data_IF_804996368358
#
_entry.id   IF_804996368358
#
_cell.length_a   1.000
_cell.length_b   1.000
_cell.length_c   1.000
_cell.angle_alpha   90.00
_cell.angle_beta   90.00
_cell.angle_gamma   90.00
#
_symmetry.space_group_name_H-M   'P 1'
#
loop_
_entity.id
_entity.type
_entity.pdbx_description
1 polymer ?
#
# COMPACT_ATOMS: atom_id res chain seq x y z
N UNK A 1 6.16 -19.28 -0.80
CA UNK A 1 5.87 -20.16 0.55
C UNK A 1 6.60 -19.44 1.58
N UNK A 2 6.29 -19.21 2.48
CA UNK A 2 6.85 -18.80 3.97
C UNK A 2 7.65 -20.26 4.30
N UNK A 3 9.19 -20.03 4.28
CA UNK A 3 9.74 -21.52 4.40
C UNK A 3 9.61 -21.56 6.19
N UNK A 4 10.01 -22.74 6.47
CA UNK A 4 10.34 -23.27 8.09
C UNK A 4 11.03 -22.87 8.56
N UNK A 5 12.33 -22.16 8.10
CA UNK A 5 13.40 -21.21 8.34
C UNK A 5 12.96 -20.11 9.17
N UNK A 6 11.89 -19.10 7.81
CA UNK A 6 10.97 -17.93 8.45
C UNK A 6 10.21 -18.21 9.60
N UNK A 7 9.81 -19.15 9.35
CA UNK A 7 8.13 -19.69 10.39
C UNK A 7 8.71 -19.72 11.26
N UNK A 8 10.40 -20.59 11.56
CA UNK A 8 11.11 -20.52 13.32
C UNK A 8 11.65 -19.44 13.94
N UNK A 9 11.53 -18.41 13.06
CA UNK A 9 11.92 -17.21 13.39
C UNK A 9 10.74 -16.41 13.66
N UNK A 10 9.96 -16.36 13.64
CA UNK A 10 8.91 -15.64 13.63
C UNK A 10 8.67 -15.87 15.05
N UNK A 11 8.49 -14.60 15.94
CA UNK A 11 7.83 -14.14 17.53
C UNK A 11 6.61 -14.58 17.61
N UNK A 12 6.68 -15.08 18.96
CA UNK A 12 5.10 -15.44 19.59
C UNK A 12 4.89 -14.61 20.61
N UNK A 13 3.66 -13.39 19.93
CA UNK A 13 3.38 -12.77 20.80
C UNK A 13 2.66 -12.58 21.70
N UNK A 14 2.57 -12.35 23.11
CA UNK A 14 1.54 -12.32 24.37
C UNK A 14 0.56 -11.45 24.18
N UNK A 15 0.03 -11.23 23.17
CA UNK A 15 -1.08 -9.87 22.06
C UNK A 15 -2.61 -10.51 22.77
N UNK A 16 -2.93 -9.37 23.39
CA UNK A 16 -4.48 -9.49 23.73
C UNK A 16 -5.38 -10.17 23.11
N UNK A 17 -5.83 -11.64 23.30
CA UNK A 17 -6.86 -12.41 22.21
C UNK A 17 -8.22 -11.11 21.91
N UNK A 18 -8.41 -11.14 19.93
CA UNK A 18 -9.52 -10.12 19.92
C UNK A 18 -10.37 -10.55 20.49
N UNK A 19 -10.96 -9.34 21.14
CA UNK A 19 -12.80 -9.06 21.50
C UNK A 19 -13.77 -9.97 20.60
N UNK A 20 -14.77 -10.56 21.35
CA UNK A 20 -15.58 -10.70 20.40
C UNK A 20 -16.63 -9.21 19.75
N UNK A 21 -16.51 -9.82 18.12
CA UNK A 21 -17.33 -8.47 17.64
C UNK A 21 -18.36 -7.29 18.08
N UNK A 22 -18.70 -6.29 18.47
CA UNK A 22 -19.50 -5.64 19.17
C UNK A 22 -19.89 -4.40 18.60
N UNK A 23 -21.24 -4.02 18.64
CA UNK A 23 -21.29 -2.97 17.56
C UNK A 23 -21.54 -2.62 16.35
N UNK A 24 -21.50 -1.39 15.44
CA UNK A 24 -21.58 -1.94 14.05
C UNK A 24 -20.74 -3.22 13.48
N UNK A 25 -21.33 -3.32 12.71
CA UNK A 25 -20.59 -4.19 11.53
C UNK A 25 -19.30 -4.15 11.14
N UNK A 26 -19.32 -2.29 10.33
CA UNK A 26 -17.61 -1.78 10.21
C UNK A 26 -16.89 -1.53 11.20
N UNK A 27 -17.48 -1.55 12.18
CA UNK A 27 -16.45 -0.96 13.67
C UNK A 27 -15.48 -2.16 13.65
N UNK A 28 -14.41 -1.64 13.38
CA UNK A 28 -12.94 -2.59 13.32
C UNK A 28 -11.79 -2.48 14.29
N UNK A 29 -12.23 -1.36 15.50
CA UNK A 29 -11.68 -0.92 16.68
C UNK A 29 -10.67 -2.25 16.86
N UNK A 30 -11.50 -2.90 17.83
CA UNK A 30 -10.77 -3.99 18.20
C UNK A 30 -9.34 -4.22 17.08
N UNK A 31 -9.28 -4.71 15.33
CA UNK A 31 -8.25 -5.24 15.32
C UNK A 31 -7.13 -3.77 15.01
N UNK A 32 -7.38 -2.64 14.84
CA UNK A 32 -7.20 -1.79 15.19
C UNK A 32 -5.82 -1.77 16.62
N UNK A 33 -6.50 -1.77 17.66
CA UNK A 33 -5.78 -2.04 18.86
C UNK A 33 -5.13 -3.15 18.94
N UNK A 34 -5.48 -4.19 18.46
CA UNK A 34 -4.41 -5.73 18.37
C UNK A 34 -3.19 -5.65 17.47
N UNK A 35 -3.49 -4.63 16.25
CA UNK A 35 -2.45 -4.39 15.64
C UNK A 35 -1.04 -3.42 16.04
N UNK A 36 -2.06 -2.16 16.55
CA UNK A 36 -1.34 -1.70 17.36
C UNK A 36 -0.26 -1.91 18.80
N UNK A 37 -0.32 -2.64 19.11
CA UNK A 37 -0.11 -3.91 20.62
C UNK A 37 0.97 -4.70 19.33
N UNK A 38 0.72 -5.37 18.77
CA UNK A 38 1.61 -6.07 17.93
C UNK A 38 3.00 -5.41 17.06
N UNK A 39 2.59 -4.17 16.54
CA UNK A 39 3.56 -3.42 16.28
C UNK A 39 4.60 -2.48 17.52
N UNK A 40 3.64 -2.57 18.42
CA UNK A 40 4.73 -1.95 19.60
C UNK A 40 5.18 -3.21 19.99
N UNK A 41 4.96 -4.82 20.04
CA UNK A 41 5.93 -5.89 20.89
C UNK A 41 6.81 -6.22 19.79
N UNK A 42 6.63 -5.91 17.87
CA UNK A 42 7.88 -6.51 16.74
C UNK A 42 8.63 -5.22 17.16
N UNK A 43 8.74 -3.97 17.36
CA UNK A 43 9.26 -2.57 17.65
C UNK A 43 10.15 -2.94 18.34
N UNK A 44 9.40 -3.60 19.89
CA UNK A 44 10.60 -3.68 21.30
C UNK A 44 11.48 -5.08 20.64
N UNK A 45 11.38 -5.57 20.00
CA UNK A 45 12.22 -6.64 19.55
C UNK A 45 13.40 -6.41 18.26
N UNK A 46 13.02 -5.02 17.59
CA UNK A 46 14.03 -4.36 16.75
C UNK A 46 15.75 -4.15 17.10
N UNK A 47 16.31 -4.34 16.66
CA UNK A 47 17.84 -4.49 17.59
C UNK A 47 18.46 -3.50 16.97
N UNK A 48 17.65 -2.74 15.52
CA UNK A 48 17.65 -1.91 14.39
C UNK A 48 17.45 -0.98 15.15
N UNK A 49 17.48 0.50 14.02
CA UNK A 49 16.15 1.77 14.08
C UNK A 49 14.75 1.19 13.66
N UNK A 50 13.83 1.00 14.54
CA UNK A 50 12.65 1.18 14.59
C UNK A 50 11.48 2.21 13.88
N UNK A 51 12.31 3.59 13.47
CA UNK A 51 11.61 5.10 12.49
C UNK A 51 11.06 3.68 11.21
N UNK A 52 11.53 2.86 10.61
CA UNK A 52 10.95 2.60 9.50
C UNK A 52 9.64 1.83 9.76
N UNK A 53 9.35 1.56 11.04
CA UNK A 53 8.20 0.64 11.61
C UNK A 53 7.75 1.64 12.24
N UNK A 54 7.45 2.88 12.44
CA UNK A 54 6.59 3.70 12.96
C UNK A 54 6.20 4.15 11.52
N UNK A 55 6.57 4.73 10.78
CA UNK A 55 6.49 5.03 9.46
C UNK A 55 5.10 3.98 8.83
N UNK A 56 5.41 2.60 8.82
CA UNK A 56 4.29 1.51 8.64
C UNK A 56 3.28 1.70 9.16
N UNK A 57 3.31 1.65 11.16
CA UNK A 57 2.00 2.08 11.63
C UNK A 57 1.07 2.80 11.59
N UNK A 58 1.75 4.51 10.77
CA UNK A 58 0.71 5.73 10.73
C UNK A 58 0.40 5.16 8.80
N UNK A 59 1.38 4.47 8.11
CA UNK A 59 0.64 4.41 6.54
C UNK A 59 -0.70 3.66 6.96
N UNK A 60 -0.11 2.27 8.11
CA UNK A 60 -1.81 1.64 7.56
C UNK A 60 -2.70 2.12 8.36
N UNK A 61 -3.27 3.22 9.47
CA UNK A 61 -3.75 4.17 9.80
C UNK A 61 -4.32 4.84 9.24
N UNK A 62 -3.70 5.41 7.85
CA UNK A 62 -3.90 6.18 6.78
C UNK A 62 -4.86 5.24 5.56
N UNK A 63 -4.06 4.47 5.46
CA UNK A 63 -4.88 3.67 4.99
C UNK A 63 -5.94 2.53 4.81
N UNK A 64 -5.96 2.51 6.13
CA UNK A 64 -7.49 2.41 6.65
C UNK A 64 -8.29 3.11 6.77
N UNK A 65 -8.23 3.95 7.39
CA UNK A 65 -9.03 5.73 7.05
C UNK A 65 -9.28 5.76 5.95
N UNK A 66 -8.22 5.76 4.52
CA UNK A 66 -8.81 5.70 3.16
C UNK A 66 -9.92 4.86 2.84
N UNK A 67 -9.62 3.49 2.94
CA UNK A 67 -10.71 2.65 2.73
C UNK A 67 -11.69 2.81 3.63
N UNK A 68 -12.23 3.54 4.46
CA UNK A 68 -12.94 3.61 5.38
C UNK A 68 -13.80 4.78 4.00
N UNK A 69 -12.97 5.66 4.03
CA UNK A 69 -13.83 6.91 3.16
C UNK A 69 -14.61 6.14 1.57
N UNK A 70 -13.62 5.47 1.28
CA UNK A 70 -14.10 5.02 0.09
C UNK A 70 -15.54 3.88 0.06
N UNK A 71 -15.43 3.14 1.47
CA UNK A 71 -16.45 2.23 1.80
C UNK A 71 -17.73 2.95 1.67
N UNK A 72 -17.58 4.20 2.30
CA UNK A 72 -18.76 5.20 2.64
C UNK A 72 -19.34 5.49 1.51
N UNK A 73 -18.42 6.18 0.99
CA UNK A 73 -18.53 7.30 -0.96
C UNK A 73 -18.99 6.58 -1.74
N UNK A 74 -18.58 4.94 -1.55
CA UNK A 74 -18.79 3.59 -2.83
C UNK A 74 -19.89 2.77 -2.64
N UNK A 75 -21.08 3.47 -1.35
CA UNK A 75 -22.47 2.44 -0.35
C UNK A 75 -21.79 1.25 -0.82
N UNK A 76 -20.75 0.49 -0.45
CA UNK A 76 -20.44 -0.85 0.03
C UNK A 76 -21.08 -1.27 0.63
N UNK A 77 -21.91 -2.69 0.75
CA UNK A 77 -22.65 -3.19 1.65
C UNK A 77 -21.93 -3.81 2.59
N UNK A 78 -22.73 -3.27 4.14
CA UNK A 78 -21.46 -3.36 5.82
C UNK A 78 -20.62 -5.14 5.76
N UNK A 79 -21.01 -5.95 5.07
CA UNK A 79 -20.59 -7.08 5.09
C UNK A 79 -18.81 -7.30 4.07
N UNK A 80 -19.06 -6.58 3.07
CA UNK A 80 -18.59 -6.49 1.87
C UNK A 80 -17.04 -4.85 2.42
N UNK A 81 -17.82 -3.53 2.74
CA UNK A 81 -17.24 -3.00 3.86
C UNK A 81 -15.96 -3.28 4.71
N UNK A 82 -16.65 -4.54 5.84
CA UNK A 82 -15.86 -4.98 6.51
C UNK A 82 -14.81 -5.56 6.02
N UNK A 83 -14.73 -6.08 5.18
CA UNK A 83 -13.68 -6.91 4.71
C UNK A 83 -12.74 -6.39 4.28
N UNK A 84 -13.25 -5.06 3.48
CA UNK A 84 -11.97 -4.41 2.98
C UNK A 84 -11.53 -3.41 3.93
N UNK A 85 -12.04 -3.12 4.67
CA UNK A 85 -11.75 -2.36 6.44
C UNK A 85 -10.61 -3.10 6.71
N UNK A 86 -10.82 -4.94 7.20
CA UNK A 86 -9.96 -5.80 7.54
C UNK A 86 -8.58 -5.77 6.79
N UNK A 87 -8.91 -5.85 5.29
CA UNK A 87 -7.72 -6.38 4.10
C UNK A 87 -6.92 -4.73 4.60
N UNK A 88 -7.59 -4.09 4.75
CA UNK A 88 -6.34 -2.45 4.36
C UNK A 88 -6.13 -2.21 5.79
N UNK A 89 -6.22 -2.90 7.23
CA UNK A 89 -5.61 -2.94 7.98
C UNK A 89 -4.50 -4.23 8.57
N UNK A 90 -4.61 -5.09 7.87
CA UNK A 90 -3.78 -5.79 8.07
C UNK A 90 -2.80 -5.91 6.38
N UNK A 91 -2.76 -5.46 5.65
CA UNK A 91 -2.28 -5.67 4.56
C UNK A 91 -0.78 -5.46 4.44
N UNK A 92 -0.30 -5.02 5.41
CA UNK A 92 1.24 -4.56 5.44
C UNK A 92 1.69 -5.15 6.98
N UNK A 93 0.84 -6.42 7.94
CA UNK A 93 0.84 -7.13 8.44
C UNK A 93 2.38 -7.09 8.95
N UNK A 94 3.27 -8.36 8.06
CA UNK A 94 4.30 -8.77 7.61
C UNK A 94 5.15 -8.12 7.76
N UNK A 95 5.26 -6.68 7.03
CA UNK A 95 6.35 -5.43 7.24
C UNK A 95 7.07 -5.35 8.64
N UNK A 96 6.52 -5.55 9.76
CA UNK A 96 7.09 -6.04 11.09
C UNK A 96 8.02 -6.51 11.26
N UNK A 97 7.67 -7.93 10.81
CA UNK A 97 8.67 -8.73 10.77
C UNK A 97 9.71 -9.22 9.94
N UNK A 98 9.28 -8.30 8.70
CA UNK A 98 10.45 -8.34 7.24
C UNK A 98 11.64 -7.67 8.14
N UNK A 99 10.86 -6.24 8.51
CA UNK A 99 11.90 -4.96 8.84
C UNK A 99 13.06 -5.30 10.00
N UNK A 100 12.47 -6.27 11.12
CA UNK A 100 13.43 -6.79 12.75
C UNK A 100 13.84 -7.84 11.65
N UNK A 101 13.63 -8.82 10.97
CA UNK A 101 14.72 -9.75 10.54
C UNK A 101 15.10 -9.31 9.63
N UNK A 102 15.25 -9.06 8.56
CA UNK A 102 15.77 -8.52 7.30
C UNK A 102 16.53 -7.01 7.59
N UNK A 103 16.15 -5.63 7.71
CA UNK A 103 16.34 -4.69 8.11
C UNK A 103 15.94 -3.98 6.42
N UNK A 104 14.84 -4.19 5.63
CA UNK A 104 14.88 -4.09 4.13
C UNK A 104 12.79 -4.25 4.61
N UNK A 105 11.75 -3.23 3.47
CA UNK A 105 11.10 -3.48 3.41
C UNK A 105 11.14 -3.91 1.61
N UNK A 106 12.13 -3.99 1.05
CA UNK A 106 12.57 -4.77 0.01
C UNK A 106 12.07 -6.43 -0.62
N UNK A 107 11.28 -6.80 -1.08
CA UNK A 107 10.42 -8.06 -0.82
C UNK A 107 11.77 -9.16 -1.81
N UNK A 108 12.33 -8.72 -2.68
CA UNK A 108 13.37 -9.25 -3.67
C UNK A 108 14.55 -9.50 -2.58
N UNK A 109 14.77 -8.40 -1.54
CA UNK A 109 15.72 -8.89 -0.78
C UNK A 109 15.90 -9.66 0.81
N UNK A 110 14.67 -9.42 0.62
CA UNK A 110 13.79 -10.86 1.52
C UNK A 110 12.69 -11.44 1.72
N UNK A 111 11.54 -11.46 1.84
CA UNK A 111 10.49 -12.18 1.78
C UNK A 111 9.05 -11.61 0.96
N UNK A 112 8.18 -11.91 0.32
CA UNK A 112 6.59 -11.25 0.23
C UNK A 112 6.40 -11.11 0.94
N UNK A 113 6.33 -9.68 1.49
CA UNK A 113 5.29 -8.95 2.43
C UNK A 113 3.95 -9.48 2.46
N UNK A 114 3.50 -9.31 1.25
CA UNK A 114 1.66 -9.46 1.48
C UNK A 114 1.59 -11.12 2.09
N UNK A 115 2.50 -12.39 1.17
CA UNK A 115 2.35 -13.49 1.77
C UNK A 115 2.59 -14.03 3.27
N UNK A 116 3.57 -13.09 3.56
CA UNK A 116 3.46 -12.98 5.15
C UNK A 116 2.47 -12.67 5.82
N UNK A 117 2.17 -11.44 5.62
CA UNK A 117 1.38 -10.93 6.26
C UNK A 117 0.06 -11.71 6.15
N UNK A 118 -0.33 -11.95 4.76
CA UNK A 118 -1.46 -13.17 4.95
C UNK A 118 -1.51 -14.43 5.74
N UNK A 119 0.01 -15.06 6.26
CA UNK A 119 0.26 -16.18 7.42
C UNK A 119 0.55 -15.65 8.45
N UNK A 120 0.68 -14.61 8.69
CA UNK A 120 0.26 -14.19 10.34
C UNK A 120 -1.44 -13.67 10.72
N UNK A 121 -1.87 -13.52 9.70
CA UNK A 121 -3.51 -13.27 9.63
C UNK A 121 -3.79 -14.87 10.16
N UNK A 122 -3.56 -15.59 9.32
CA UNK A 122 -4.25 -16.89 9.99
C UNK A 122 -3.16 -17.88 11.10
N UNK A 123 -2.11 -17.46 11.58
CA UNK A 123 -1.40 -17.79 12.69
C UNK A 123 -1.92 -17.39 13.74
N UNK A 124 -2.26 -16.02 14.10
CA UNK A 124 -2.89 -15.55 14.58
C UNK A 124 -4.38 -15.72 14.73
N UNK A 125 -5.00 -16.19 14.30
CA UNK A 125 -6.22 -16.30 14.38
C UNK A 125 -7.22 -15.34 13.97
N UNK A 126 -6.45 -14.09 13.51
CA UNK A 126 -7.24 -12.72 13.51
C UNK A 126 -8.52 -13.04 13.02
N UNK A 127 -8.69 -13.67 11.86
CA UNK A 127 -10.31 -13.91 11.12
C UNK A 127 -11.01 -15.50 11.90
N UNK A 128 -10.63 -15.24 13.09
CA UNK A 128 -11.84 -17.06 13.77
C UNK A 128 -12.74 -16.84 13.51
N UNK A 129 -12.79 -15.17 13.79
CA UNK A 129 -14.38 -14.38 13.94
C UNK A 129 -14.85 -14.11 13.12
N UNK A 130 -14.07 -14.14 11.91
CA UNK A 130 -14.67 -13.23 10.57
C UNK A 130 -14.69 -14.13 9.63
N UNK A 131 -15.01 -15.42 9.77
CA UNK A 131 -14.79 -16.40 8.96
C UNK A 131 -15.78 -16.07 7.32
N UNK A 132 -16.87 -15.13 7.73
CA UNK A 132 -18.15 -15.03 6.54
C UNK A 132 -17.39 -13.71 5.70
N UNK A 133 -16.34 -13.42 5.76
CA UNK A 133 -15.14 -12.29 5.15
C UNK A 133 -13.74 -13.15 4.92
N UNK A 134 -13.52 -14.10 5.98
CA UNK A 134 -12.05 -14.49 5.78
C UNK A 134 -11.43 -14.69 4.58
N UNK A 135 -12.42 -15.15 3.44
CA UNK A 135 -11.60 -15.48 1.84
C UNK A 135 -11.63 -13.79 1.39
N UNK A 136 -12.39 -13.09 1.13
CA UNK A 136 -12.33 -11.70 0.40
C UNK A 136 -10.95 -11.15 1.68
N UNK A 137 -10.56 -10.91 2.67
CA UNK A 137 -9.60 -10.37 3.54
C UNK A 137 -8.07 -10.96 2.67
N UNK A 138 -7.69 -12.07 2.85
CA UNK A 138 -7.21 -12.98 2.82
C UNK A 138 -6.45 -12.94 1.14
N UNK A 139 -7.62 -13.22 0.26
CA UNK A 139 -7.01 -13.17 -1.37
C UNK A 139 -6.69 -11.19 -1.11
N UNK A 140 -7.23 -10.32 -0.76
CA UNK A 140 -6.81 -9.17 -0.88
C UNK A 140 -5.96 -8.66 -0.37
N UNK A 141 -5.26 -9.02 0.77
CA UNK A 141 -4.03 -8.86 1.14
C UNK A 141 -2.92 -9.32 0.41
N UNK A 142 -3.36 -10.80 -0.07
CA UNK A 142 -2.38 -11.68 -0.59
C UNK A 142 -1.87 -10.83 -2.42
N UNK A 143 -2.65 -10.38 -2.80
CA UNK A 143 -2.56 -9.45 -4.23
C UNK A 143 -2.30 -8.32 -4.12
N UNK A 144 -2.12 -7.28 -3.23
CA UNK A 144 -2.48 -6.10 -2.63
C UNK A 144 -1.17 -5.19 -3.81
N UNK A 145 0.03 -6.20 -3.62
CA UNK A 145 0.95 -5.86 -3.86
C UNK A 145 1.56 -6.45 -5.30
N UNK A 146 0.41 -7.06 -5.89
CA UNK A 146 0.82 -7.93 -7.75
C UNK A 146 0.80 -5.82 -8.02
N UNK A 147 1.70 -6.82 -9.69
CA UNK A 147 1.52 -5.68 -10.92
C UNK A 147 0.03 -5.64 -11.28
N UNK A 148 -0.89 -6.87 -11.77
CA UNK A 148 -1.81 -6.71 -12.02
C UNK A 148 -2.61 -7.90 -11.65
N UNK A 149 -3.90 -7.61 -11.14
CA UNK A 149 -5.07 -8.34 -10.62
C UNK A 149 -5.14 -9.73 -11.68
N UNK A 150 -5.19 -11.02 -10.87
CA UNK A 150 -5.75 -11.53 -11.88
C UNK A 150 -7.12 -11.79 -12.76
N UNK A 151 -7.46 -12.05 -13.66
CA UNK A 151 -8.87 -11.72 -14.42
C UNK A 151 -10.17 -12.77 -13.45
N UNK A 152 -9.65 -13.72 -13.50
CA UNK A 152 -10.48 -15.01 -12.83
C UNK A 152 -10.94 -14.84 -11.16
N UNK A 153 -10.71 -13.78 -10.77
CA UNK A 153 -10.99 -13.83 -9.30
C UNK A 153 -12.32 -13.72 -8.87
N UNK A 154 -12.83 -14.56 -7.90
CA UNK A 154 -13.86 -14.31 -7.10
C UNK A 154 -14.16 -12.94 -7.17
N UNK A 155 -16.01 -12.42 -7.06
CA UNK A 155 -16.08 -10.88 -6.89
C UNK A 155 -15.51 -10.44 -5.28
N UNK A 156 -16.03 -10.87 -4.38
CA UNK A 156 -15.79 -11.01 -3.48
C UNK A 156 -13.85 -10.41 -2.90
N UNK A 157 -13.05 -10.77 -3.48
CA UNK A 157 -11.83 -11.16 -3.24
C UNK A 157 -11.31 -9.45 -4.47
N UNK A 158 -12.28 -9.91 -5.29
CA UNK A 158 -11.69 -8.58 -6.64
C UNK A 158 -11.83 -7.27 -6.00
N UNK A 159 -13.15 -7.24 -5.31
CA UNK A 159 -13.47 -5.98 -4.67
C UNK A 159 -12.56 -5.76 -3.52
N UNK A 160 -12.40 -6.20 -2.43
CA UNK A 160 -11.54 -6.08 -1.46
C UNK A 160 -9.83 -6.10 -2.07
N UNK A 161 -9.38 -6.52 -2.55
CA UNK A 161 -8.27 -6.50 -3.68
C UNK A 161 -8.14 -5.11 -4.74
N UNK A 162 -9.14 -4.57 -4.84
CA UNK A 162 -9.00 -3.32 -5.67
C UNK A 162 -8.86 -2.13 -4.52
N UNK A 163 -9.81 -2.31 -3.23
CA UNK A 163 -10.12 -1.12 -2.75
C UNK A 163 -8.68 -0.56 -1.75
N UNK A 164 -8.10 -2.12 -1.53
CA UNK A 164 -6.89 -1.98 -0.85
C UNK A 164 -6.15 -1.31 -1.17
N UNK A 165 -5.71 -1.70 -2.79
CA UNK A 165 -4.49 -1.19 -4.11
C UNK A 165 -4.89 0.52 -4.19
N UNK A 166 -5.97 0.91 -3.54
CA UNK A 166 -6.51 2.25 -4.48
C UNK A 166 -6.18 2.88 -2.73
N UNK A 167 -6.47 2.54 -1.78
CA UNK A 167 -6.40 3.16 -0.85
C UNK A 167 -4.60 3.39 -0.23
N UNK A 168 -4.23 1.73 -0.20
CA UNK A 168 -2.66 1.82 -0.26
C UNK A 168 -1.86 3.00 -1.65
N UNK A 169 -1.86 2.68 -2.22
CA UNK A 169 -1.72 3.87 -3.23
C UNK A 169 -1.42 5.72 -3.11
N UNK A 170 -2.83 5.91 -2.51
CA UNK A 170 -3.27 6.96 -1.68
C UNK A 170 -2.45 7.58 -0.62
N UNK A 171 -1.82 6.77 0.30
CA UNK A 171 -1.03 6.78 0.91
C UNK A 171 0.80 6.57 0.84
N UNK A 172 0.87 5.71 -0.33
CA UNK A 172 2.08 5.88 -0.63
C UNK A 172 2.47 7.11 -1.19
N UNK A 173 1.41 8.19 -1.96
CA UNK A 173 1.71 8.99 -2.48
C UNK A 173 2.30 10.47 -1.65
N UNK A 174 1.46 10.62 -0.64
CA UNK A 174 1.92 11.45 0.28
C UNK A 174 3.20 10.87 1.11
N UNK A 175 3.58 9.90 1.39
CA UNK A 175 5.13 9.40 2.01
C UNK A 175 6.42 9.61 0.75
N UNK A 176 5.35 9.95 -0.62
CA UNK A 176 6.48 9.75 -1.95
C UNK A 176 6.97 11.56 -1.64
N UNK A 177 5.62 12.24 -2.22
CA UNK A 177 5.56 13.95 -1.94
C UNK A 177 6.40 14.22 -1.07
N UNK A 178 6.23 13.55 0.44
CA UNK A 178 7.07 14.04 1.57
C UNK A 178 8.50 14.17 1.39
N UNK A 179 9.13 13.02 1.15
CA UNK A 179 10.65 12.10 0.45
C UNK A 179 11.07 12.83 -0.48
N UNK A 180 10.02 13.20 -1.61
CA UNK A 180 10.95 13.67 -2.39
C UNK A 180 10.68 15.54 -2.67
N UNK A 181 10.22 15.90 -2.03
CA UNK A 181 10.23 17.06 -1.94
C UNK A 181 11.12 17.86 -1.25
N UNK A 182 11.99 16.72 -0.18
CA UNK A 182 13.11 17.07 0.64
C UNK A 182 13.03 17.74 1.50
N UNK A 183 11.46 17.53 2.57
CA UNK A 183 10.93 18.15 3.31
C UNK A 183 11.05 17.58 4.58
N UNK A 184 11.36 16.04 4.45
CA UNK A 184 11.17 14.70 5.36
C UNK A 184 12.99 13.97 5.98
N UNK A 185 13.16 13.97 6.76
CA UNK A 185 13.94 12.93 7.54
C UNK A 185 14.02 11.47 6.68
N UNK A 186 13.07 10.88 6.20
CA UNK A 186 12.77 10.01 5.26
C UNK A 186 13.58 9.11 5.11
N UNK A 187 13.83 7.95 5.65
CA UNK A 187 14.94 7.01 5.33
C UNK A 187 14.58 6.43 3.84
N UNK A 188 16.01 6.67 3.48
CA UNK A 188 16.07 5.87 1.58
C UNK A 188 15.68 5.01 1.34
N UNK A 189 15.27 3.79 1.94
CA UNK A 189 14.87 2.38 2.36
C UNK A 189 13.62 2.54 1.59
N UNK A 190 13.05 3.79 1.65
CA UNK A 190 11.63 4.33 0.98
C UNK A 190 11.53 4.61 -0.81
N UNK A 191 13.08 5.39 -1.15
CA UNK A 191 12.62 5.66 -2.24
C UNK A 191 13.09 4.61 -3.38
N UNK A 192 13.23 3.37 -3.29
CA UNK A 192 13.73 2.41 -3.59
C UNK A 192 15.34 2.13 -4.14
N UNK A 193 16.06 3.56 -3.87
CA UNK A 193 17.49 3.94 -4.10
C UNK A 193 17.55 4.27 -5.90
N UNK A 194 16.69 4.79 -6.08
CA UNK A 194 16.87 5.30 -7.75
C UNK A 194 17.87 6.44 -7.61
N UNK A 195 18.46 6.53 -8.86
CA UNK A 195 19.79 7.68 -8.84
C UNK A 195 18.59 8.66 -9.36
N UNK A 196 19.44 10.18 -8.43
CA UNK A 196 18.65 11.37 -9.04
C UNK A 196 19.23 12.02 -9.61
N UNK A 197 19.30 11.33 -11.60
CA UNK A 197 20.43 11.47 -12.75
C UNK A 197 18.97 12.35 -14.04
N UNK A 198 19.31 13.14 -13.67
CA UNK A 198 18.12 14.28 -14.96
C UNK A 198 18.43 13.32 -16.45
N UNK A 199 20.00 13.01 -16.55
CA UNK A 199 20.36 12.62 -18.03
C UNK A 199 19.36 10.96 -18.07
N UNK A 200 18.81 10.39 -16.76
CA UNK A 200 18.69 9.14 -17.23
C UNK A 200 16.95 9.06 -17.58
N UNK A 201 16.64 8.55 -18.77
CA UNK A 201 14.61 8.12 -18.34
C UNK A 201 14.87 7.09 -18.92
N UNK A 202 13.66 6.13 -18.68
CA UNK A 202 12.96 5.43 -19.05
C UNK A 202 11.84 5.47 -20.56
N UNK A 203 12.17 5.41 -21.51
CA UNK A 203 11.02 5.47 -22.77
C UNK A 203 9.99 4.35 -22.33
N UNK A 204 9.74 3.44 -21.56
CA UNK A 204 8.53 2.36 -21.35
C UNK A 204 7.85 3.16 -20.25
N UNK A 205 8.33 3.91 -19.22
CA UNK A 205 7.63 4.24 -18.39
C UNK A 205 7.09 5.79 -18.79
N UNK A 206 7.45 6.50 -19.79
CA UNK A 206 7.13 7.46 -20.65
C UNK A 206 6.35 7.24 -21.62
N UNK A 207 6.21 6.45 -22.17
CA UNK A 207 5.42 5.50 -23.41
C UNK A 207 4.03 4.84 -22.35
N UNK A 208 4.06 4.48 -21.27
CA UNK A 208 3.26 4.12 -20.58
C UNK A 208 1.86 5.42 -19.85
N UNK A 209 2.55 6.49 -19.54
CA UNK A 209 1.83 7.79 -18.93
C UNK A 209 1.22 8.28 -20.94
N UNK A 210 1.96 8.33 -21.46
CA UNK A 210 1.18 8.88 -23.04
C UNK A 210 0.08 7.83 -23.26
N UNK A 211 0.13 6.58 -23.23
CA UNK A 211 -1.05 6.37 -23.45
C UNK A 211 -2.09 5.74 -22.29
N UNK A 212 -1.80 6.14 -21.42
CA UNK A 212 -2.92 6.18 -19.94
C UNK A 212 -2.91 4.61 -19.69
N UNK A 213 -1.83 4.42 -19.42
CA UNK A 213 -1.38 3.18 -18.62
C UNK A 213 -0.53 3.24 -17.66
N UNK A 214 -0.74 2.13 -16.66
CA UNK A 214 0.24 2.20 -15.22
C UNK A 214 1.48 1.89 -15.44
N UNK A 215 2.58 2.52 -15.03
CA UNK A 215 4.01 1.79 -15.57
C UNK A 215 4.28 1.06 -14.51
N UNK A 216 5.94 0.41 -14.72
CA UNK A 216 6.11 -0.71 -13.66
C UNK A 216 7.54 -0.63 -12.97
N UNK A 217 7.53 -0.55 -12.04
CA UNK A 217 8.41 -0.67 -11.19
C UNK A 217 9.93 -1.42 -11.77
N UNK A 218 9.59 -2.16 -12.71
CA UNK A 218 10.93 -2.54 -13.30
C UNK A 218 11.61 -1.64 -14.56
N UNK A 219 10.87 -0.98 -14.84
CA UNK A 219 11.07 0.18 -15.68
C UNK A 219 11.88 1.32 -15.49
N UNK A 220 12.11 1.47 -14.59
CA UNK A 220 12.45 2.58 -13.22
C UNK A 220 14.16 2.86 -13.76
N UNK A 221 14.48 3.74 -14.20
CA UNK A 221 15.98 3.80 -14.02
C UNK A 221 16.48 5.23 -13.47
N UNK A 222 15.14 6.30 -13.01
CA UNK A 222 15.57 6.91 -12.09
C UNK A 222 14.53 7.95 -11.47
N UNK A 223 15.12 8.69 -10.45
CA UNK A 223 14.00 9.52 -9.78
C UNK A 223 12.51 10.25 -10.33
N UNK A 224 13.20 10.94 -11.65
CA UNK A 224 11.98 11.25 -12.42
C UNK A 224 10.98 9.70 -12.72
N UNK A 225 11.67 8.74 -13.61
CA UNK A 225 10.78 7.64 -13.81
C UNK A 225 9.74 7.65 -12.66
N UNK A 226 10.57 7.68 -11.72
CA UNK A 226 9.54 7.41 -10.32
C UNK A 226 8.38 7.84 -10.04
N UNK A 227 8.39 9.51 -9.98
CA UNK A 227 7.87 10.49 -9.97
C UNK A 227 6.67 10.20 -11.16
N UNK A 228 7.24 10.18 -12.09
CA UNK A 228 6.01 9.96 -13.31
C UNK A 228 5.22 8.64 -13.19
N UNK A 229 6.18 7.32 -12.94
CA UNK A 229 5.16 6.13 -12.47
C UNK A 229 4.21 6.48 -11.50
N UNK A 230 4.23 6.90 -11.05
CA UNK A 230 3.43 7.39 -9.65
C UNK A 230 2.46 7.87 -9.73
N UNK A 231 2.40 9.24 -11.05
CA UNK A 231 1.00 9.88 -11.72
C UNK A 231 0.39 8.88 -12.25
N UNK A 232 1.08 8.36 -12.82
CA UNK A 232 0.07 7.02 -13.77
C UNK A 232 -0.52 6.38 -12.89
N UNK A 233 -0.63 5.89 -11.79
CA UNK A 233 -1.57 5.34 -10.74
C UNK A 233 -2.97 6.00 -10.76
N UNK A 234 -2.88 7.17 -11.46
CA UNK A 234 -4.66 7.65 -11.74
C UNK A 234 -5.20 6.71 -12.89
N UNK A 235 -4.37 6.04 -13.74
CA UNK A 235 -5.25 4.95 -14.62
C UNK A 235 -5.30 4.13 -13.73
N UNK A 236 -4.94 3.53 -12.99
CA UNK A 236 -5.18 1.95 -12.24
C UNK A 236 -6.58 2.50 -10.97
N UNK A 237 -6.79 3.38 -10.38
CA UNK A 237 -7.30 3.68 -9.74
C UNK A 237 -8.64 3.41 -10.47
N UNK A 238 -9.71 1.99 -9.25
CA UNK A 238 -10.60 1.18 -9.21
C UNK A 238 -12.17 2.12 -8.94
N UNK A 239 -11.87 2.94 -8.17
CA UNK A 239 -13.27 3.46 -7.18
C UNK A 239 -12.83 5.08 -8.06
N UNK A 240 -14.62 5.41 -8.02
CA UNK A 240 -14.47 6.85 -8.30
C UNK A 240 -14.45 8.02 -6.94
N UNK A 241 -14.13 7.75 -6.12
CA UNK A 241 -14.20 8.10 -4.84
C UNK A 241 -12.81 7.97 -4.47
N UNK A 242 -11.74 7.18 -4.68
CA UNK A 242 -10.19 7.19 -4.94
C UNK A 242 -9.41 8.27 -6.11
N UNK A 243 -10.35 8.05 -7.31
CA UNK A 243 -9.81 9.01 -8.09
C UNK A 243 -9.80 10.78 -7.63
N UNK A 244 -11.18 11.10 -7.17
CA UNK A 244 -11.20 12.15 -6.56
C UNK A 244 -10.21 12.42 -5.44
N UNK A 245 -9.86 11.49 -4.81
CA UNK A 245 -9.20 11.60 -3.52
C UNK A 245 -7.46 12.06 -4.04
N UNK A 246 -7.16 11.08 -4.93
CA UNK A 246 -6.37 11.17 -5.62
C UNK A 246 -5.40 12.85 -6.55
N UNK A 247 -7.01 12.93 -7.21
CA UNK A 247 -6.67 14.54 -7.51
C UNK A 247 -6.79 15.57 -6.05
N UNK A 248 -7.38 15.31 -5.32
CA UNK A 248 -8.00 16.86 -4.38
C UNK A 248 -6.74 16.47 -3.23
N UNK A 249 -5.93 15.33 -2.91
CA UNK A 249 -4.76 15.23 -1.75
C UNK A 249 -3.70 15.94 -2.46
N UNK A 250 -3.61 16.00 -3.53
CA UNK A 250 -2.64 17.02 -4.34
C UNK A 250 -1.53 16.48 -4.54
N UNK A 251 -0.91 15.22 -3.49
CA UNK A 251 0.72 14.65 -3.61
C UNK A 251 0.74 14.30 -5.10
N UNK A 252 0.40 13.42 -6.10
CA UNK A 252 0.44 13.17 -6.99
C UNK A 252 0.92 14.13 -8.16
N UNK A 253 -0.38 15.47 -7.85
CA UNK A 253 0.03 16.74 -8.81
C UNK A 253 1.18 16.98 -8.63
N UNK A 254 1.80 17.56 -7.02
CA UNK A 254 3.40 17.88 -6.76
C UNK A 254 4.47 16.85 -7.36
N UNK A 255 4.49 15.65 -7.14
CA UNK A 255 5.23 14.53 -7.94
C UNK A 255 5.34 14.88 -8.93
N UNK A 256 4.06 14.82 -9.97
CA UNK A 256 4.69 14.96 -11.24
C UNK A 256 4.55 16.37 -11.64
N UNK A 257 4.28 17.84 -11.23
CA UNK A 257 4.84 18.77 -11.67
C UNK A 257 5.97 19.28 -11.11
N UNK A 258 6.86 18.36 -10.10
CA UNK A 258 8.51 18.20 -10.17
C UNK A 258 9.12 18.00 -11.56
N UNK A 259 8.82 17.19 -12.05
CA UNK A 259 9.37 16.89 -13.57
C UNK A 259 9.80 17.93 -14.30
N UNK A 260 11.09 17.82 -15.17
CA UNK A 260 10.97 18.82 -16.31
C UNK A 260 10.56 18.78 -17.30
N UNK A 261 10.13 20.32 -17.17
CA UNK A 261 9.17 20.67 -17.95
C UNK A 261 9.04 21.04 -19.95
N UNK A 262 10.78 20.59 -20.20
CA UNK A 262 11.01 20.62 -21.14
C UNK A 262 11.95 19.17 -21.86
N UNK A 263 12.65 18.63 -23.01
CA UNK A 263 12.67 17.34 -22.62
C UNK A 263 11.99 16.61 -22.68
N UNK A 264 12.67 14.95 -22.64
CA UNK A 264 12.04 13.13 -23.03
C UNK A 264 10.44 13.77 -22.18
N UNK A 265 10.26 14.15 -20.49
CA UNK A 265 9.42 14.06 -19.82
C UNK A 265 7.91 15.16 -19.82
N UNK A 266 8.00 16.00 -20.94
CA UNK A 266 7.37 17.44 -20.94
C UNK A 266 5.71 17.11 -21.32
N UNK A 267 6.00 16.18 -22.41
CA UNK A 267 4.74 15.34 -22.97
C UNK A 267 4.08 14.63 -22.11
N UNK A 268 4.60 13.45 -21.48
CA UNK A 268 4.00 12.75 -20.72
C UNK A 268 3.58 13.48 -19.29
N UNK A 269 4.33 14.16 -18.65
CA UNK A 269 4.22 15.38 -17.91
C UNK A 269 2.85 15.86 -18.13
N UNK A 270 2.92 16.49 -18.83
CA UNK A 270 1.54 17.36 -19.17
C UNK A 270 -0.02 16.64 -19.32
N UNK A 271 0.24 15.35 -20.14
CA UNK A 271 -0.83 14.55 -20.25
C UNK A 271 -1.36 13.64 -18.47
N UNK A 272 -0.41 13.11 -18.11
CA UNK A 272 -0.95 12.82 -16.62
C UNK A 272 -1.72 14.24 -15.89
N UNK A 273 -0.83 15.56 -16.02
CA UNK A 273 -0.88 15.90 -14.86
C UNK A 273 -2.89 16.60 -15.59
N UNK A 274 -3.14 16.47 -16.67
CA UNK A 274 -4.22 16.86 -17.62
C UNK A 274 -5.29 15.45 -16.96
N UNK A 275 -4.83 14.52 -16.85
CA UNK A 275 -5.89 13.34 -16.43
C UNK A 275 -6.21 13.51 -14.98
N UNK A 276 -4.65 13.93 -14.20
CA UNK A 276 -5.40 14.21 -12.68
C UNK A 276 -6.21 15.03 -12.43
N UNK A 277 -6.13 16.05 -13.30
CA UNK A 277 -7.16 17.93 -13.42
C UNK A 277 -8.58 16.68 -13.62
N UNK A 278 -8.84 16.43 -14.91
CA UNK A 278 -9.93 15.51 -14.90
C UNK A 278 -10.74 14.69 -13.99
N UNK A 279 -9.84 13.98 -13.42
CA UNK A 279 -10.55 13.15 -11.96
C UNK A 279 -11.26 13.78 -10.47
N UNK A 280 -11.04 15.16 -10.57
CA UNK A 280 -11.24 15.56 -9.40
C UNK A 280 -12.11 16.78 -10.18
#
# INVERSE_FOLDING_TARGET
MINSEISSRLSAPSITPLPAPGGSITDISAHGAWFAEYAAYERSLCERDPSPMSLKLRHTELVTGAARGITESEDIPPPMARACLLAAQYHDLGRFEQYRLFGTFRDRDSVNHAELSAFLIEKYGLLTKEAYVARAVLGAVRLHNVYRLPEDLPSDVRVAARLVRDADKLDILRVMDEELSGSGDCPRTVVLNQPDDPSRFSQKVIGCALRGEVASYDDLTSVNDFRLLLGTWIYGMNFDASRKRFAGDGHAKRLVAALPENGPYAEARARVLQSIAEAG
#
